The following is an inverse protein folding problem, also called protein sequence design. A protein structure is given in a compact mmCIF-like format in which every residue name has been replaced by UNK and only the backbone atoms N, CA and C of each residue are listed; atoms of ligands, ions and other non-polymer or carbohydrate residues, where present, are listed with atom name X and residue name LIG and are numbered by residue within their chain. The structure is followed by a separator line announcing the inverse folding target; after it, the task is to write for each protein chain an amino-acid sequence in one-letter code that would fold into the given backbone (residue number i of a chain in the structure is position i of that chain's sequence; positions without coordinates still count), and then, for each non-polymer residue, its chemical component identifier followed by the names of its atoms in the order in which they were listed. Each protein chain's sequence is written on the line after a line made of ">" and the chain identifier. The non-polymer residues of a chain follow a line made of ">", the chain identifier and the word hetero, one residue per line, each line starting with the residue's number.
data_IF_438052428162
#
_entry.id   IF_438052428162
#
_cell.length_a   1.000
_cell.length_b   1.000
_cell.length_c   1.000
_cell.angle_alpha   90.00
_cell.angle_beta   90.00
_cell.angle_gamma   90.00
#
_symmetry.space_group_name_H-M   'P 1'
#
loop_
_entity.id
_entity.type
_entity.pdbx_description
1 polymer ?
#
# COMPACT_ATOMS: atom_id res chain seq x y z
N UNK A 1 13.52 -13.13 7.34
CA UNK A 1 13.11 -13.18 6.27
C UNK A 1 11.47 -14.69 6.48
N UNK A 2 10.92 -14.55 5.40
CA UNK A 2 9.70 -14.87 5.86
C UNK A 2 9.12 -16.16 6.48
N UNK A 3 8.51 -16.06 7.55
CA UNK A 3 8.13 -17.19 8.33
C UNK A 3 7.79 -18.38 8.11
N UNK A 4 7.85 -19.55 8.07
CA UNK A 4 8.17 -20.62 7.31
C UNK A 4 6.93 -21.35 7.58
N UNK A 5 5.87 -21.05 7.98
CA UNK A 5 4.66 -21.56 9.01
C UNK A 5 3.94 -20.91 7.74
N UNK A 6 3.89 -20.14 6.35
CA UNK A 6 3.01 -19.28 6.13
C UNK A 6 3.00 -19.57 4.73
N UNK A 7 4.14 -20.67 4.21
CA UNK A 7 4.31 -21.13 2.43
C UNK A 7 3.01 -21.49 1.96
N UNK A 8 2.91 -21.34 1.01
CA UNK A 8 1.58 -21.86 0.09
C UNK A 8 2.46 -23.03 -0.56
N UNK A 9 3.84 -22.87 -0.69
CA UNK A 9 4.42 -24.05 -1.83
C UNK A 9 4.91 -25.06 -0.63
N UNK A 10 5.29 -26.13 -0.62
CA UNK A 10 5.72 -27.33 0.45
C UNK A 10 6.53 -28.17 -0.65
N UNK A 11 7.63 -28.55 -0.10
CA UNK A 11 8.20 -30.20 -0.80
C UNK A 11 7.13 -31.09 -1.25
N UNK A 12 7.03 -31.81 -2.37
CA UNK A 12 6.20 -33.00 -2.77
C UNK A 12 4.64 -32.32 -2.47
N UNK A 13 4.10 -31.24 -3.02
CA UNK A 13 3.04 -30.70 -3.79
C UNK A 13 3.16 -30.76 -4.89
N UNK A 14 2.15 -30.41 -5.82
CA UNK A 14 1.81 -31.01 -7.29
C UNK A 14 2.38 -28.95 -7.52
N UNK A 15 2.89 -29.25 -8.56
CA UNK A 15 3.48 -27.78 -9.40
C UNK A 15 1.94 -27.21 -10.56
N UNK A 16 1.75 -26.17 -9.59
CA UNK A 16 0.81 -25.27 -9.82
C UNK A 16 1.28 -23.72 -9.73
N UNK A 17 0.98 -23.43 -11.09
CA UNK A 17 1.78 -21.68 -11.23
C UNK A 17 0.98 -20.97 -10.66
N UNK A 18 -0.61 -20.84 -10.62
CA UNK A 18 -1.80 -20.08 -10.11
C UNK A 18 -0.94 -20.14 -8.11
N UNK A 19 -0.64 -21.24 -7.62
CA UNK A 19 -0.03 -21.38 -6.59
C UNK A 19 1.37 -20.62 -6.17
N UNK A 20 1.67 -20.61 -7.44
CA UNK A 20 3.26 -20.17 -7.98
C UNK A 20 3.36 -18.31 -7.52
N UNK A 21 2.21 -17.62 -8.03
CA UNK A 21 2.12 -16.72 -8.28
C UNK A 21 1.38 -16.05 -7.23
N UNK A 22 0.41 -16.59 -6.40
CA UNK A 22 0.06 -15.91 -4.73
C UNK A 22 1.55 -16.35 -3.70
N UNK A 23 1.90 -17.27 -4.20
CA UNK A 23 3.07 -17.19 -3.40
C UNK A 23 3.97 -15.78 -3.28
N UNK A 24 4.40 -15.81 -4.56
CA UNK A 24 5.00 -14.03 -5.11
C UNK A 24 3.96 -13.19 -4.49
N UNK A 25 3.06 -12.91 -4.63
CA UNK A 25 2.36 -12.05 -4.34
C UNK A 25 2.13 -12.30 -2.13
N UNK A 26 2.56 -13.27 -1.91
CA UNK A 26 2.06 -13.00 -0.47
C UNK A 26 3.66 -12.94 0.16
N UNK A 27 5.01 -13.01 -0.71
CA UNK A 27 5.91 -12.50 -0.04
C UNK A 27 5.89 -11.32 -0.54
N UNK A 28 5.65 -10.67 -1.59
CA UNK A 28 5.40 -8.79 -2.11
C UNK A 28 4.64 -7.95 -0.84
N UNK A 29 3.67 -8.71 -0.11
CA UNK A 29 2.87 -8.60 0.69
C UNK A 29 3.98 -8.47 1.97
N UNK A 30 4.08 -9.01 2.56
CA UNK A 30 5.26 -9.21 3.81
C UNK A 30 5.93 -8.20 4.00
N UNK A 31 6.77 -8.59 2.54
CA UNK A 31 8.02 -6.99 2.42
C UNK A 31 7.18 -5.31 2.76
N UNK A 32 5.97 -5.22 2.08
CA UNK A 32 4.95 -4.32 1.69
C UNK A 32 4.97 -3.59 3.52
N UNK A 33 4.38 -4.52 4.17
CA UNK A 33 3.91 -4.51 5.77
C UNK A 33 5.52 -4.05 6.30
N UNK A 34 6.79 -4.14 5.87
CA UNK A 34 7.74 -4.34 6.78
C UNK A 34 8.43 -2.86 6.10
N UNK A 35 7.78 -1.94 5.38
CA UNK A 35 7.78 -1.22 4.83
C UNK A 35 8.89 -0.45 3.56
N UNK A 36 9.00 -1.90 2.88
CA UNK A 36 9.46 -1.41 1.42
C UNK A 36 8.23 -1.14 0.39
N UNK A 37 7.99 -0.01 0.53
CA UNK A 37 6.70 0.58 -0.54
C UNK A 37 6.46 0.45 -1.87
N UNK A 38 7.73 -0.06 -2.56
CA UNK A 38 7.91 0.10 -3.72
C UNK A 38 8.64 -1.73 -3.86
N UNK A 39 8.43 -2.23 -3.25
CA UNK A 39 8.21 -3.40 -3.61
C UNK A 39 7.25 -4.26 -4.18
N UNK A 40 7.64 -4.74 -5.12
CA UNK A 40 6.49 -5.52 -5.91
C UNK A 40 6.59 -6.94 -6.39
N UNK A 41 5.41 -7.56 -6.82
CA UNK A 41 5.97 -9.00 -6.95
C UNK A 41 6.25 -9.60 -8.47
N UNK A 42 6.32 -8.51 -8.64
CA UNK A 42 7.10 -8.31 -10.37
C UNK A 42 8.39 -8.56 -10.34
N UNK A 43 8.94 -7.95 -9.19
CA UNK A 43 10.76 -8.36 -8.36
C UNK A 43 11.00 -9.80 -8.12
N UNK A 44 9.77 -10.61 -8.44
CA UNK A 44 10.38 -11.90 -7.74
C UNK A 44 9.84 -12.92 -9.04
N UNK A 45 10.90 -14.07 -9.86
CA UNK A 45 10.62 -15.15 -10.58
C UNK A 45 10.58 -16.57 -9.96
N UNK A 46 10.50 -17.49 -10.22
CA UNK A 46 10.82 -18.63 -9.94
C UNK A 46 11.70 -19.27 -11.70
N UNK A 47 12.59 -20.09 -10.51
CA UNK A 47 13.42 -20.99 -11.43
C UNK A 47 12.57 -22.42 -11.35
N UNK A 48 12.71 -23.42 -12.12
CA UNK A 48 11.91 -24.30 -12.52
C UNK A 48 13.06 -25.74 -12.95
N UNK A 49 13.70 -26.23 -11.82
CA UNK A 49 14.97 -27.25 -12.72
C UNK A 49 13.58 -28.33 -12.79
N UNK A 50 13.53 -29.42 -13.90
CA UNK A 50 13.32 -30.58 -14.52
C UNK A 50 14.15 -31.80 -14.65
N UNK A 51 15.77 -31.26 -14.91
CA UNK A 51 16.69 -32.41 -14.84
C UNK A 51 16.86 -33.16 -13.90
N UNK A 52 16.15 -34.02 -12.71
CA UNK A 52 16.40 -34.48 -12.11
C UNK A 52 15.71 -36.26 -12.07
N UNK A 53 14.48 -35.90 -13.49
CA UNK A 53 13.91 -37.01 -13.56
C UNK A 53 12.89 -37.37 -12.41
N UNK A 54 12.22 -38.40 -12.66
CA UNK A 54 10.82 -39.29 -12.31
C UNK A 54 9.93 -38.16 -11.77
N UNK A 55 9.30 -36.76 -12.73
CA UNK A 55 8.20 -36.13 -12.57
C UNK A 55 8.27 -35.09 -11.59
N UNK A 56 9.04 -34.80 -10.98
CA UNK A 56 9.67 -33.81 -10.15
C UNK A 56 10.71 -32.75 -10.21
N UNK A 57 10.49 -31.19 -10.01
CA UNK A 57 10.38 -29.92 -10.15
C UNK A 57 11.11 -29.02 -9.39
N UNK A 58 12.17 -28.85 -9.11
CA UNK A 58 13.06 -28.07 -7.92
C UNK A 58 12.72 -26.93 -8.48
N UNK A 59 11.58 -26.11 -7.53
CA UNK A 59 11.45 -24.80 -7.78
C UNK A 59 11.74 -23.93 -6.87
N UNK A 60 12.49 -22.80 -7.63
CA UNK A 60 13.38 -21.78 -6.59
C UNK A 60 12.77 -20.44 -6.75
N UNK A 61 12.76 -19.79 -5.56
CA UNK A 61 12.04 -18.22 -5.89
C UNK A 61 13.43 -17.66 -5.86
N UNK A 62 13.56 -16.53 -6.87
CA UNK A 62 14.49 -15.46 -6.84
C UNK A 62 13.80 -14.20 -7.29
N UNK A 63 15.27 -13.39 -7.47
CA UNK A 63 15.00 -11.78 -7.52
C UNK A 63 14.90 -12.02 -9.06
N UNK A 64 14.09 -10.96 -9.83
CA UNK A 64 14.45 -10.72 -11.72
C UNK A 64 15.99 -10.22 -11.78
N UNK A 65 16.21 -11.35 -12.71
CA UNK A 65 17.86 -10.92 -13.53
C UNK A 65 17.93 -9.41 -13.22
N UNK A 66 17.05 -8.74 -14.33
CA UNK A 66 16.27 -7.67 -14.84
C UNK A 66 17.18 -6.34 -13.73
N UNK A 67 16.19 -6.27 -12.95
CA UNK A 67 17.43 -5.91 -11.42
C UNK A 67 19.01 -5.99 -10.94
N UNK A 68 19.45 -6.44 -11.56
CA UNK A 68 20.89 -6.65 -11.68
C UNK A 68 21.42 -5.41 -12.40
N UNK A 69 20.73 -5.10 -13.91
CA UNK A 69 20.74 -4.45 -14.64
C UNK A 69 20.17 -2.52 -14.50
N UNK A 70 19.12 -2.31 -13.58
CA UNK A 70 18.77 -1.19 -13.26
C UNK A 70 19.77 -0.66 -12.84
N UNK A 71 19.52 0.75 -12.84
CA UNK A 71 20.36 2.05 -11.70
C UNK A 71 20.35 1.66 -9.87
N UNK A 72 21.77 2.48 -9.79
CA UNK A 72 21.77 1.98 -8.28
C UNK A 72 20.37 2.44 -7.10
N UNK A 73 20.26 3.70 -8.00
CA UNK A 73 19.33 4.83 -7.36
C UNK A 73 17.23 3.60 -7.48
N UNK A 74 17.29 3.03 -8.41
CA UNK A 74 16.03 2.35 -8.63
C UNK A 74 16.37 0.93 -7.30
N UNK A 75 17.26 0.38 -7.45
CA UNK A 75 17.90 -0.47 -6.43
C UNK A 75 17.14 -0.08 -5.16
N UNK A 76 18.21 1.27 -4.46
CA UNK A 76 17.84 1.60 -3.03
C UNK A 76 16.26 1.93 -3.08
N UNK A 77 15.67 2.80 -4.07
CA UNK A 77 14.01 3.13 -3.72
C UNK A 77 13.40 1.81 -3.49
N UNK A 78 13.77 0.59 -4.53
CA UNK A 78 13.09 -0.47 -3.87
C UNK A 78 13.13 -1.30 -2.54
N UNK A 79 14.23 -1.17 -2.31
CA UNK A 79 15.08 -2.15 -0.96
C UNK A 79 15.17 -1.00 0.26
N UNK A 80 14.48 0.57 0.19
CA UNK A 80 14.78 0.94 0.89
C UNK A 80 13.14 1.16 1.30
N UNK A 81 13.08 1.17 3.03
CA UNK A 81 11.96 1.61 4.07
C UNK A 81 11.57 2.73 4.05
N UNK A 82 10.35 3.04 3.66
CA UNK A 82 9.37 4.13 3.75
C UNK A 82 8.41 4.38 5.31
N UNK A 83 8.71 5.79 5.61
CA UNK A 83 7.96 5.82 6.75
C UNK A 83 6.81 6.82 6.06
N UNK A 84 5.98 7.16 7.11
CA UNK A 84 4.66 8.17 6.25
C UNK A 84 5.16 9.87 7.56
N UNK A 85 4.92 10.48 6.66
CA UNK A 85 5.67 12.00 7.13
C UNK A 85 4.32 12.52 7.87
N UNK A 86 3.22 12.68 6.83
CA UNK A 86 2.09 13.40 7.34
C UNK A 86 0.97 12.62 6.69
N UNK A 87 -0.77 12.54 7.30
CA UNK A 87 -1.57 12.10 6.76
C UNK A 87 -2.60 12.95 6.39
N UNK A 88 -3.31 13.66 5.32
CA UNK A 88 -4.03 13.98 4.72
C UNK A 88 -5.18 13.76 4.59
N UNK A 89 -6.28 14.04 5.50
CA UNK A 89 -7.18 14.04 5.29
C UNK A 89 -8.53 15.14 4.20
N UNK A 90 -8.76 14.38 3.27
CA UNK A 90 -9.61 15.16 2.34
C UNK A 90 -11.27 14.63 2.25
N UNK A 91 -12.01 15.88 2.82
CA UNK A 91 -13.30 15.66 2.63
C UNK A 91 -14.05 15.92 1.98
N UNK A 92 -14.94 15.25 1.08
CA UNK A 92 -15.88 15.34 0.04
C UNK A 92 -15.26 16.43 -0.88
N UNK A 93 -14.32 16.62 -1.24
CA UNK A 93 -13.14 16.62 -2.41
C UNK A 93 -12.36 16.03 -2.59
N UNK A 94 -11.87 16.08 -4.02
CA UNK A 94 -10.56 15.35 -4.77
C UNK A 94 -9.57 16.20 -5.10
N UNK A 95 -8.36 16.25 -3.98
CA UNK A 95 -7.23 16.86 -4.37
C UNK A 95 -7.14 17.17 -5.88
N UNK A 96 -7.04 16.19 -6.48
CA UNK A 96 -7.15 16.06 -8.43
C UNK A 96 -7.84 17.18 -8.85
N UNK A 97 -9.54 17.70 -8.32
CA UNK A 97 -10.36 18.41 -8.67
C UNK A 97 -10.90 19.44 -8.16
N UNK A 98 -9.49 20.30 -7.84
CA UNK A 98 -10.08 21.80 -7.09
C UNK A 98 -11.59 22.08 -7.59
N UNK A 99 -12.24 22.38 -6.67
CA UNK A 99 -13.61 23.64 -6.85
C UNK A 99 -13.64 24.38 -7.34
N UNK A 100 -13.65 25.03 -8.53
CA UNK A 100 -13.31 26.49 -8.89
C UNK A 100 -14.05 27.67 -7.88
N UNK A 101 -15.39 27.32 -7.03
CA UNK A 101 -16.23 28.40 -6.67
C UNK A 101 -16.42 27.98 -4.78
N UNK A 102 -15.99 26.65 -4.23
CA UNK A 102 -15.96 26.39 -3.19
C UNK A 102 -15.33 26.82 -2.29
N UNK A 103 -15.63 27.28 -1.00
CA UNK A 103 -14.59 28.02 0.12
C UNK A 103 -14.39 26.49 0.51
N UNK A 104 -12.34 26.69 0.84
CA UNK A 104 -12.06 25.08 1.46
C UNK A 104 -11.32 25.68 2.50
N UNK A 105 -11.49 24.71 3.55
CA UNK A 105 -10.96 25.05 4.96
C UNK A 105 -9.92 23.92 5.38
N UNK A 106 -8.60 24.36 6.08
CA UNK A 106 -7.71 23.38 6.52
C UNK A 106 -7.43 23.75 7.74
N UNK A 107 -6.90 22.23 8.50
CA UNK A 107 -6.81 22.72 10.12
C UNK A 107 -5.29 21.41 9.95
N UNK A 108 -4.52 21.72 10.93
CA UNK A 108 -3.32 20.58 11.42
C UNK A 108 -3.64 20.28 12.82
N UNK A 109 -2.75 19.01 13.06
CA UNK A 109 -2.76 18.55 14.45
C UNK A 109 -1.95 17.37 14.17
N UNK A 110 -0.53 17.55 14.56
CA UNK A 110 0.22 15.64 15.38
C UNK A 110 0.32 15.08 13.72
N UNK A 111 0.84 15.98 12.67
CA UNK A 111 0.99 15.77 11.51
C UNK A 111 -0.37 15.14 10.83
N UNK A 112 -1.27 15.20 11.24
CA UNK A 112 -2.37 15.04 10.63
C UNK A 112 -3.23 16.48 9.66
N UNK A 113 -3.42 16.17 8.86
CA UNK A 113 -3.92 17.83 8.25
C UNK A 113 -5.19 17.26 7.52
N UNK A 114 -6.55 18.00 7.58
CA UNK A 114 -7.72 17.79 7.74
C UNK A 114 -8.15 19.09 6.48
N UNK A 115 -8.43 18.42 5.48
CA UNK A 115 -9.03 19.37 4.59
C UNK A 115 -10.67 19.60 3.93
N UNK A 116 -11.22 20.33 4.06
CA UNK A 116 -13.30 20.23 3.52
C UNK A 116 -13.63 21.09 2.76
N UNK A 117 -14.43 21.02 2.09
CA UNK A 117 -15.36 21.65 1.33
C UNK A 117 -16.67 22.02 2.03
N UNK A 118 -17.50 23.10 2.20
CA UNK A 118 -18.11 23.44 3.17
C UNK A 118 -18.77 22.60 4.05
N UNK A 119 -19.41 22.11 4.56
CA UNK A 119 -19.96 21.46 6.42
C UNK A 119 -19.57 20.28 6.14
N UNK A 120 -18.40 20.18 7.41
CA UNK A 120 -16.89 18.92 7.65
C UNK A 120 -18.34 18.10 7.71
N UNK A 121 -17.94 17.11 7.14
CA UNK A 121 -17.91 15.38 7.28
C UNK A 121 -18.45 14.81 8.32
N UNK A 122 -16.93 15.04 9.14
CA UNK A 122 -16.56 14.01 10.39
C UNK A 122 -15.50 14.79 11.15
N UNK A 123 -15.91 14.86 12.61
CA UNK A 123 -14.73 15.31 13.36
C UNK A 123 -13.21 14.43 13.45
N UNK A 124 -12.01 15.55 13.46
CA UNK A 124 -11.33 15.46 13.62
C UNK A 124 -10.32 13.80 14.78
N UNK A 125 -11.17 13.98 15.34
CA UNK A 125 -10.95 12.91 16.84
C UNK A 125 -11.72 11.59 16.28
N UNK A 126 -12.85 11.81 15.00
CA UNK A 126 -13.34 10.35 14.62
C UNK A 126 -12.18 10.02 13.33
N UNK A 127 -11.81 10.53 12.83
CA UNK A 127 -10.80 10.22 11.91
C UNK A 127 -9.57 9.96 11.96
N UNK A 128 -8.86 10.59 13.10
CA UNK A 128 -7.45 9.94 13.63
C UNK A 128 -7.89 8.92 14.16
N UNK A 129 -8.61 8.53 15.08
CA UNK A 129 -9.34 7.10 15.64
C UNK A 129 -9.66 6.10 14.91
N UNK A 130 -10.14 6.17 13.67
CA UNK A 130 -10.41 5.13 12.96
C UNK A 130 -9.31 5.07 11.42
N UNK A 131 -8.33 5.79 11.71
CA UNK A 131 -7.21 5.44 10.71
C UNK A 131 -5.80 4.85 11.55
N UNK A 132 -5.75 3.69 11.14
CA UNK A 132 -4.60 3.00 11.80
C UNK A 132 -3.18 3.59 10.85
N UNK A 133 -3.02 4.10 9.92
CA UNK A 133 -1.76 5.04 9.62
C UNK A 133 -1.27 6.13 10.38
N UNK A 134 -0.37 5.85 10.81
CA UNK A 134 0.22 6.89 11.93
C UNK A 134 1.25 7.92 11.20
N UNK A 135 1.39 9.37 11.43
CA UNK A 135 2.41 10.28 11.15
C UNK A 135 3.69 9.97 12.08
N UNK A 136 4.60 9.43 11.39
CA UNK A 136 5.90 9.31 11.90
C UNK A 136 6.06 7.70 11.63
N UNK A 137 5.35 6.95 11.89
CA UNK A 137 5.20 5.58 11.28
C UNK A 137 6.10 4.91 10.48
N UNK A 138 6.65 3.74 10.36
CA UNK A 138 6.63 2.91 8.68
C UNK A 138 5.73 2.73 8.30
N UNK A 139 5.84 2.73 6.82
CA UNK A 139 4.94 2.47 6.57
C UNK A 139 4.37 0.74 5.89
N UNK A 140 2.90 0.83 6.22
CA UNK A 140 2.61 -0.76 6.41
C UNK A 140 1.48 -0.84 5.87
N UNK A 141 1.26 -1.94 4.53
CA UNK A 141 0.57 -2.37 3.46
C UNK A 141 -0.70 -2.74 4.82
N UNK A 142 -0.58 -3.58 5.59
CA UNK A 142 -1.82 -4.15 6.68
C UNK A 142 -2.45 -2.68 7.48
N UNK A 143 -1.85 -1.95 7.60
CA UNK A 143 -2.38 -0.59 8.15
C UNK A 143 -3.07 0.04 6.98
N UNK A 144 -2.87 0.32 5.81
CA UNK A 144 -4.20 0.79 4.64
C UNK A 144 -5.07 -0.32 4.50
N UNK A 145 -4.67 -1.28 4.11
CA UNK A 145 -5.73 -2.58 4.37
C UNK A 145 -7.14 -2.41 5.73
N UNK A 146 -6.67 -1.80 6.43
CA UNK A 146 -7.30 -1.66 7.86
C UNK A 146 -7.94 -0.34 7.75
N UNK A 147 -7.37 0.87 6.89
CA UNK A 147 -8.00 1.88 7.05
C UNK A 147 -9.27 1.78 6.09
N UNK A 148 -9.08 1.72 4.57
CA UNK A 148 -10.00 1.13 3.97
C UNK A 148 -11.27 0.81 4.42
N UNK A 149 -11.04 -1.12 5.25
CA UNK A 149 -12.48 -1.60 5.79
C UNK A 149 -12.57 -0.55 7.12
N UNK A 150 -11.92 0.49 7.91
CA UNK A 150 -12.63 0.76 9.06
C UNK A 150 -13.49 2.21 8.36
N UNK A 151 -12.74 3.08 6.78
CA UNK A 151 -13.54 4.31 6.81
C UNK A 151 -14.74 4.08 6.16
N UNK A 152 -14.90 2.56 5.28
CA UNK A 152 -16.19 2.07 4.61
C UNK A 152 -17.14 1.46 5.59
N UNK A 153 -17.08 1.76 7.04
CA UNK A 153 -17.92 1.04 7.84
C UNK A 153 -18.31 2.62 8.40
N UNK A 154 -18.13 3.37 8.56
CA UNK A 154 -18.46 4.63 9.11
C UNK A 154 -19.78 5.30 7.89
N UNK A 155 -20.97 5.35 8.83
CA UNK A 155 -22.24 5.40 7.77
C UNK A 155 -21.90 6.37 6.88
N UNK A 156 -21.51 7.93 7.24
CA UNK A 156 -21.45 8.68 6.15
C UNK A 156 -20.24 8.78 4.69
N UNK A 157 -19.56 7.93 4.91
CA UNK A 157 -18.69 7.39 4.11
C UNK A 157 -19.49 7.03 2.53
N UNK A 158 -19.00 6.63 1.42
CA UNK A 158 -20.25 6.30 0.49
C UNK A 158 -18.27 5.72 -0.42
N UNK A 159 -17.41 6.87 -0.51
CA UNK A 159 -16.05 6.39 -1.24
C UNK A 159 -14.64 6.67 0.00
N UNK A 160 -13.96 6.16 -0.57
CA UNK A 160 -12.63 5.78 0.24
C UNK A 160 -11.82 5.84 -1.21
N UNK A 161 -10.69 6.63 -1.20
CA UNK A 161 -9.40 6.45 -1.60
C UNK A 161 -8.24 6.37 -0.84
N UNK A 162 -6.86 6.06 -1.29
CA UNK A 162 -5.90 5.82 -0.39
C UNK A 162 -4.84 5.93 -1.28
N UNK A 163 -3.85 7.21 -1.48
CA UNK A 163 -2.74 7.19 -2.21
C UNK A 163 -1.53 7.77 -1.25
N UNK A 164 -0.43 7.68 -2.14
CA UNK A 164 0.79 7.87 -1.37
C UNK A 164 1.66 8.85 -2.40
N UNK A 165 2.04 9.99 -1.64
CA UNK A 165 2.86 10.88 -2.20
C UNK A 165 4.08 10.50 -1.86
N UNK A 166 5.45 10.16 -2.35
CA UNK A 166 6.48 10.44 -1.78
C UNK A 166 7.22 11.85 -2.13
N UNK A 167 7.92 12.46 -0.81
CA UNK A 167 7.91 13.75 -0.72
C UNK A 167 9.77 13.97 -0.19
N UNK A 168 10.38 12.62 0.04
CA UNK A 168 11.45 12.55 0.34
C UNK A 168 12.41 11.27 -0.14
N UNK A 169 13.65 11.20 0.45
CA UNK A 169 14.10 10.13 -0.44
C UNK A 169 13.35 8.83 0.40
N UNK A 170 12.97 8.37 1.50
CA UNK A 170 12.41 7.89 2.05
C UNK A 170 11.23 7.83 2.85
N UNK A 171 10.44 9.03 2.71
CA UNK A 171 9.14 9.55 3.53
C UNK A 171 8.08 9.46 2.81
N UNK A 172 6.90 9.22 2.69
CA UNK A 172 5.65 9.35 2.02
C UNK A 172 4.47 10.75 3.17
N UNK A 173 3.92 11.17 2.14
CA UNK A 173 2.85 11.71 2.77
C UNK A 173 1.47 10.80 2.79
N UNK A 174 0.46 10.77 3.16
CA UNK A 174 -0.51 10.03 2.83
C UNK A 174 -1.64 10.18 2.49
N UNK A 175 -2.49 10.40 1.41
CA UNK A 175 -3.90 10.92 0.83
C UNK A 175 -4.76 10.19 1.29
N UNK A 176 -6.15 10.75 2.16
CA UNK A 176 -6.71 10.06 2.25
C UNK A 176 -8.05 10.66 1.91
N UNK A 177 -8.96 10.41 0.75
CA UNK A 177 -10.28 11.06 0.28
C UNK A 177 -11.52 10.37 0.78
N UNK A 178 -12.09 11.18 1.55
CA UNK A 178 -13.76 10.46 1.85
C UNK A 178 -14.72 11.62 1.44
N UNK A 179 -15.37 10.35 0.98
CA UNK A 179 -16.58 11.31 0.75
C UNK A 179 -18.23 10.93 1.16
N UNK A 180 -19.27 11.84 0.83
CA UNK A 180 -20.50 10.98 0.85
C UNK A 180 -21.14 10.06 -0.58
N UNK A 181 -20.28 10.53 -1.57
CA UNK A 181 -21.06 10.45 -2.63
C UNK A 181 -19.76 9.61 -3.32
N UNK A 182 -19.86 9.14 -4.69
CA UNK A 182 -19.13 8.77 -5.97
C UNK A 182 -18.38 10.50 -6.38
N UNK A 183 -17.66 10.91 -6.05
CA UNK A 183 -16.77 12.29 -6.52
C UNK A 183 -17.11 11.92 -8.14
N UNK A 184 -17.69 13.46 -8.43
CA UNK A 184 -18.97 13.43 -9.88
C UNK A 184 -16.88 13.36 -10.83
N UNK A 185 -17.31 11.88 -11.70
CA UNK A 185 -16.48 12.05 -13.10
C UNK A 185 -16.77 13.49 -13.60
N UNK A 186 -16.00 14.33 -14.26
CA UNK A 186 -16.60 15.05 -15.06
C UNK A 186 -15.81 14.64 -16.79
#
# INVERSE_FOLDING_TARGET
>A
IANNQRRLITGGSQFDAEVLNQERQRVASAMRRRGYFYFDQELLCYDADSTRGRKQIDVTMRLQEYLQHQSEEYKEKVFRKYHIAHVHFHLDYDPARVPDDEEMFTSSADGYVFTWVGKKLLRDKVLVRNCPIEPGAMYNERAVERAYTRFHQLAPIKYVDISFEQISANELDCHIVLSRGKLKSV
#
